data_IF_566797906414
#
_entry.id   IF_566797906414
#
_cell.length_a   1.000
_cell.length_b   1.000
_cell.length_c   1.000
_cell.angle_alpha   90.00
_cell.angle_beta   90.00
_cell.angle_gamma   90.00
#
_symmetry.space_group_name_H-M   'P 1'
#
loop_
_entity.id
_entity.type
_entity.pdbx_description
1 polymer ?
#
# COMPACT_ATOMS: atom_id res chain seq x y z
N UNK A 1 -10.96 4.29 8.47
CA UNK A 1 -10.39 3.45 9.48
C UNK A 1 -9.20 2.91 9.42
N UNK A 2 -8.51 3.01 8.28
CA UNK A 2 -6.78 2.50 7.64
C UNK A 2 -5.98 3.28 8.20
N UNK A 3 -5.71 4.17 8.89
CA UNK A 3 -4.65 4.68 9.36
C UNK A 3 -4.34 3.49 10.87
N UNK A 4 -5.53 3.74 11.42
CA UNK A 4 -5.64 2.83 12.62
C UNK A 4 -4.84 1.43 12.37
N UNK A 5 -5.65 1.02 11.74
CA UNK A 5 -5.28 -0.55 11.26
C UNK A 5 -3.82 -0.87 10.66
N UNK A 6 -3.58 0.45 9.87
CA UNK A 6 -1.97 0.08 8.74
C UNK A 6 -1.08 0.79 10.15
N UNK A 7 -1.35 2.27 9.94
CA UNK A 7 0.03 2.65 10.71
C UNK A 7 0.51 2.12 11.87
N UNK A 8 -0.54 1.98 12.43
CA UNK A 8 0.02 1.17 13.78
C UNK A 8 1.09 -0.51 13.91
N UNK A 9 1.37 -1.09 12.79
CA UNK A 9 2.08 -1.59 12.09
C UNK A 9 3.73 -1.12 12.02
N UNK A 10 3.47 -0.27 11.26
CA UNK A 10 4.59 0.33 11.10
C UNK A 10 6.39 0.67 11.81
N UNK A 11 5.13 0.62 12.97
CA UNK A 11 7.07 0.86 14.13
C UNK A 11 7.64 -0.83 13.85
N UNK A 12 6.76 -1.71 14.14
CA UNK A 12 7.03 -3.54 14.09
C UNK A 12 8.18 -3.39 12.28
N UNK A 13 7.74 -2.97 11.19
CA UNK A 13 8.44 -2.71 10.07
C UNK A 13 9.79 -1.54 10.40
N UNK A 14 9.61 -1.23 10.52
CA UNK A 14 10.82 -0.24 10.79
C UNK A 14 11.41 -0.84 12.30
N UNK A 15 11.77 -1.36 13.10
CA UNK A 15 12.54 -1.65 14.06
C UNK A 15 13.43 -3.05 13.39
N UNK A 16 11.88 -3.99 12.69
CA UNK A 16 12.38 -5.33 11.85
C UNK A 16 14.07 -5.29 11.80
N UNK A 17 14.50 -3.92 11.00
CA UNK A 17 15.78 -4.37 10.38
C UNK A 17 17.00 -4.13 11.79
N UNK A 18 16.66 -3.59 12.47
CA UNK A 18 17.66 -3.52 13.59
C UNK A 18 17.10 -4.37 14.72
N UNK A 19 16.27 -5.23 14.88
CA UNK A 19 15.72 -6.15 16.11
C UNK A 19 16.90 -6.54 16.79
N UNK A 20 17.77 -7.75 16.09
CA UNK A 20 18.95 -8.00 16.65
C UNK A 20 20.56 -7.15 16.65
N UNK A 21 20.55 -5.80 16.90
CA UNK A 21 21.36 -5.15 17.15
C UNK A 21 20.96 -4.54 18.07
N UNK A 22 21.85 -4.08 19.27
CA UNK A 22 21.98 -3.11 20.62
C UNK A 22 20.76 -1.90 20.67
N UNK A 23 20.02 -1.79 19.67
CA UNK A 23 18.49 -0.66 20.27
C UNK A 23 18.09 -0.69 21.49
N UNK A 24 18.48 0.80 22.23
CA UNK A 24 17.99 1.10 23.46
C UNK A 24 16.22 0.55 23.87
N UNK A 25 15.67 0.35 24.70
CA UNK A 25 14.59 0.53 24.94
C UNK A 25 13.20 1.48 24.00
N UNK A 26 14.46 2.99 24.54
CA UNK A 26 14.13 4.39 24.17
C UNK A 26 13.92 4.65 22.71
N UNK A 27 15.22 3.93 22.37
CA UNK A 27 15.48 4.32 20.59
C UNK A 27 14.40 3.46 19.73
N UNK A 28 13.92 2.24 20.18
CA UNK A 28 12.75 1.61 19.57
C UNK A 28 11.69 2.23 19.53
N UNK A 29 11.14 2.84 21.00
CA UNK A 29 9.84 3.80 21.10
C UNK A 29 9.48 4.61 20.33
N UNK A 30 10.84 5.53 20.21
CA UNK A 30 11.16 6.78 19.09
C UNK A 30 10.89 6.21 17.77
N UNK A 31 11.85 5.24 17.57
CA UNK A 31 12.22 4.61 16.11
C UNK A 31 10.11 4.39 15.27
N UNK A 32 9.95 3.66 16.21
CA UNK A 32 8.54 3.08 15.83
C UNK A 32 7.56 4.27 16.12
N UNK A 33 7.41 5.16 17.06
CA UNK A 33 6.97 6.41 16.63
C UNK A 33 6.76 7.57 15.71
N UNK A 34 8.14 7.34 15.19
CA UNK A 34 8.27 8.33 13.80
C UNK A 34 7.83 7.76 12.80
N UNK A 35 7.86 6.11 12.48
CA UNK A 35 7.57 5.31 11.48
C UNK A 35 5.78 5.45 11.40
N UNK A 36 5.38 5.34 12.09
CA UNK A 36 4.04 5.15 12.53
C UNK A 36 3.67 6.67 11.77
N UNK A 37 4.01 7.63 12.27
CA UNK A 37 3.68 9.61 11.63
C UNK A 37 4.55 9.01 10.25
N UNK A 38 5.60 8.65 9.99
CA UNK A 38 5.61 8.41 8.66
C UNK A 38 4.31 7.83 7.70
N UNK A 39 4.40 6.87 8.31
CA UNK A 39 2.90 5.89 7.94
C UNK A 39 1.94 6.88 7.48
N UNK A 40 1.38 7.42 8.35
CA UNK A 40 0.13 7.89 8.44
C UNK A 40 0.25 9.06 7.15
N UNK A 41 0.93 9.84 7.65
CA UNK A 41 1.53 10.64 6.48
C UNK A 41 1.21 10.34 4.80
N UNK A 42 1.82 8.98 5.30
CA UNK A 42 2.14 8.55 3.82
C UNK A 42 0.27 8.13 2.88
N UNK A 43 -0.56 7.70 3.85
CA UNK A 43 -1.75 7.62 3.54
C UNK A 43 -2.50 8.64 3.20
N UNK A 44 -2.16 9.74 3.99
CA UNK A 44 -2.76 10.99 3.55
C UNK A 44 -2.41 11.49 2.25
N UNK A 45 -1.23 11.74 2.00
CA UNK A 45 -0.56 12.61 0.76
C UNK A 45 0.20 11.52 -0.13
N UNK A 46 0.79 10.24 0.44
CA UNK A 46 1.64 10.20 -0.55
C UNK A 46 0.59 8.35 -1.57
N UNK A 47 -0.25 7.73 -1.07
CA UNK A 47 -1.15 7.49 -1.49
C UNK A 47 -1.80 8.26 -2.74
N UNK A 48 -2.17 9.38 -2.34
CA UNK A 48 -3.23 9.95 -3.68
C UNK A 48 -2.52 10.63 -4.42
N UNK A 49 -1.28 10.94 -4.28
CA UNK A 49 -0.50 11.41 -5.05
C UNK A 49 0.38 10.19 -6.26
N UNK A 50 0.83 9.30 -5.48
CA UNK A 50 0.83 8.18 -6.64
C UNK A 50 -0.05 7.33 -7.43
N UNK A 51 -1.61 7.53 -6.98
CA UNK A 51 -2.57 7.12 -7.73
C UNK A 51 -2.90 8.57 -8.76
N UNK A 52 -2.76 10.06 -8.47
CA UNK A 52 -3.36 10.83 -9.21
C UNK A 52 -2.07 11.05 -10.09
N UNK A 53 -1.18 11.03 -10.00
CA UNK A 53 -0.11 11.42 -10.59
C UNK A 53 0.70 9.93 -11.60
N UNK A 54 1.10 9.22 -10.55
CA UNK A 54 2.11 8.19 -11.40
C UNK A 54 0.96 6.95 -11.93
N UNK A 55 -0.38 7.15 -11.35
CA UNK A 55 -1.15 5.91 -11.80
C UNK A 55 -0.21 4.78 -11.49
N UNK A 56 -0.38 4.65 -10.39
CA UNK A 56 0.69 3.60 -9.28
C UNK A 56 -1.06 3.50 -8.41
N UNK A 57 -1.45 2.60 -8.36
CA UNK A 57 -2.99 2.06 -7.65
C UNK A 57 -2.22 0.98 -6.60
N UNK A 58 -2.03 1.50 -5.43
CA UNK A 58 -1.95 0.73 -3.81
C UNK A 58 -2.71 1.12 -2.99
N UNK A 59 -4.02 0.34 -3.22
CA UNK A 59 -5.01 -0.72 -2.55
C UNK A 59 -5.11 -1.13 -0.77
N UNK A 60 -4.09 -1.58 -0.54
CA UNK A 60 -3.86 -1.20 0.97
C UNK A 60 -3.37 -0.04 1.92
N UNK A 61 -2.30 0.37 0.74
CA UNK A 61 -1.50 1.38 1.12
C UNK A 61 -0.15 0.67 1.35
N UNK A 62 0.10 -0.50 0.97
CA UNK A 62 1.32 -0.82 1.21
C UNK A 62 2.56 -0.47 1.22
N UNK A 63 2.94 0.55 0.39
CA UNK A 63 3.71 1.64 0.58
C UNK A 63 4.17 2.33 1.26
N UNK A 64 2.92 2.79 2.06
CA UNK A 64 3.09 3.46 3.31
C UNK A 64 3.20 2.56 4.73
N UNK A 65 2.65 1.76 4.42
CA UNK A 65 2.96 0.46 5.65
C UNK A 65 4.75 -0.21 5.48
N UNK A 66 5.02 -0.77 4.48
CA UNK A 66 6.24 -1.49 4.17
C UNK A 66 6.96 -0.77 3.99
N UNK A 67 6.68 -0.31 2.59
CA UNK A 67 8.20 0.29 1.53
C UNK A 67 8.75 1.14 2.88
N UNK A 68 8.05 2.61 3.13
CA UNK A 68 8.44 3.65 3.23
C UNK A 68 8.84 3.77 5.15
N UNK A 69 8.58 2.37 5.89
CA UNK A 69 8.76 2.26 7.00
C UNK A 69 9.55 1.27 6.94
N UNK A 70 9.96 0.10 5.72
CA UNK A 70 11.56 -0.58 5.80
C UNK A 70 12.57 0.19 5.63
N UNK A 71 12.51 0.99 4.74
CA UNK A 71 13.26 2.16 3.82
C UNK A 71 13.95 2.94 5.23
N UNK A 72 12.53 4.03 6.14
CA UNK A 72 13.08 4.21 7.07
C UNK A 72 14.18 3.34 8.15
N UNK A 73 14.20 2.14 8.49
CA UNK A 73 14.72 1.42 9.60
C UNK A 73 15.60 0.73 9.16
N UNK A 74 15.90 0.50 8.21
CA UNK A 74 16.90 0.09 6.97
C UNK A 74 18.42 1.13 7.14
N UNK A 75 18.12 2.36 7.05
CA UNK A 75 19.01 3.57 7.12
C UNK A 75 19.51 3.83 9.03
N UNK A 76 17.93 3.53 9.86
CA UNK A 76 18.36 3.54 11.48
C UNK A 76 19.36 2.26 11.46
N UNK A 77 19.26 1.34 10.87
CA UNK A 77 19.76 -0.22 11.23
C UNK A 77 21.42 0.00 10.97
N UNK A 78 21.66 0.80 9.69
CA UNK A 78 22.86 1.16 9.26
C UNK A 78 23.68 2.34 9.59
N UNK A 79 23.36 2.87 10.78
CA UNK A 79 23.72 4.25 11.54
C UNK A 79 24.18 3.91 13.01
N UNK A 80 23.32 2.90 13.35
CA UNK A 80 23.37 1.69 14.37
C UNK A 80 24.48 1.08 14.32
N UNK A 81 24.73 0.08 13.41
CA UNK A 81 25.42 -0.50 12.98
C UNK A 81 27.09 0.08 12.70
N UNK A 82 26.90 1.44 11.91
CA UNK A 82 28.34 2.36 12.09
C UNK A 82 28.80 2.82 12.93
N UNK A 83 27.94 2.99 14.41
CA UNK A 83 28.32 2.94 15.87
C UNK A 83 28.76 2.08 16.49
N UNK A 84 28.26 0.97 16.32
CA UNK A 84 29.06 0.10 16.54
C UNK A 84 30.64 -0.55 15.93
N UNK A 85 31.71 -0.57 16.66
CA UNK A 85 32.72 -0.84 16.21
C UNK A 85 32.90 -2.14 15.64
N UNK A 86 32.17 -2.86 14.70
CA UNK A 86 32.62 -3.79 14.10
C UNK A 86 32.75 -4.20 12.47
N UNK A 87 34.09 -4.37 12.52
CA UNK A 87 35.20 -4.08 10.95
C UNK A 87 34.00 -4.47 10.09
N UNK A 88 32.95 -5.06 10.22
CA UNK A 88 32.37 -5.33 9.11
C UNK A 88 30.84 -5.33 8.23
N UNK A 89 30.35 -4.42 9.13
CA UNK A 89 28.81 -4.04 8.82
C UNK A 89 28.53 -2.99 8.39
N UNK A 90 29.48 -2.05 7.95
CA UNK A 90 29.05 -0.74 7.21
C UNK A 90 28.76 -0.78 5.38
N UNK A 91 30.10 -1.27 5.23
CA UNK A 91 30.29 -1.72 3.60
C UNK A 91 29.10 -2.34 3.11
N UNK A 92 28.42 -3.32 4.12
CA UNK A 92 27.60 -4.38 3.12
C UNK A 92 26.12 -3.64 3.12
N UNK A 93 26.09 -2.56 3.70
CA UNK A 93 24.45 -1.68 3.72
C UNK A 93 23.66 -1.36 2.80
N UNK A 94 24.35 -0.61 2.44
CA UNK A 94 24.31 -0.13 1.04
C UNK A 94 23.80 -0.85 -0.09
N UNK A 95 25.22 -1.66 -0.32
CA UNK A 95 24.57 -2.74 -1.18
C UNK A 95 23.52 -3.91 -1.07
N UNK A 96 23.61 -4.14 -0.01
CA UNK A 96 22.15 -4.88 0.09
C UNK A 96 20.73 -4.17 0.28
N UNK A 97 20.61 -3.02 0.62
CA UNK A 97 19.50 -1.60 0.60
C UNK A 97 19.37 -1.86 -1.07
N UNK A 98 20.16 -1.59 -1.99
CA UNK A 98 20.33 -1.21 -3.01
C UNK A 98 20.04 -2.56 -4.09
N UNK A 99 20.48 -4.13 -3.54
CA UNK A 99 20.21 -5.28 -4.15
C UNK A 99 18.57 -5.17 -4.44
N UNK A 100 18.30 -5.56 -2.75
CA UNK A 100 16.98 -5.46 -2.37
C UNK A 100 15.59 -4.81 -3.35
N UNK A 101 16.36 -3.49 -3.63
CA UNK A 101 15.33 -2.40 -4.41
C UNK A 101 15.60 -2.78 -6.01
N UNK A 102 16.54 -3.41 -6.31
CA UNK A 102 16.61 -3.61 -7.78
C UNK A 102 15.94 -5.17 -8.00
N UNK A 103 15.82 -6.23 -7.25
CA UNK A 103 15.01 -7.27 -7.30
C UNK A 103 13.83 -6.97 -7.07
N UNK A 104 13.43 -6.46 -5.95
CA UNK A 104 11.91 -5.50 -5.91
C UNK A 104 11.22 -5.33 -7.23
N UNK A 105 11.92 -4.02 -7.87
CA UNK A 105 11.50 -3.74 -9.03
C UNK A 105 11.54 -4.31 -10.46
N UNK A 106 12.75 -5.38 -10.53
CA UNK A 106 12.61 -5.64 -11.79
C UNK A 106 11.46 -7.42 -11.49
N UNK A 107 11.73 -7.97 -10.33
CA UNK A 107 10.62 -8.82 -9.97
C UNK A 107 9.80 -8.56 -10.27
N UNK A 108 9.24 -7.50 -9.78
CA UNK A 108 7.61 -6.89 -9.07
C UNK A 108 7.01 -6.73 -11.26
N UNK A 109 8.21 -5.94 -11.28
CA UNK A 109 7.76 -5.38 -13.02
C UNK A 109 7.72 -7.00 -14.12
N UNK A 110 8.69 -7.94 -13.95
CA UNK A 110 8.60 -8.95 -14.73
C UNK A 110 6.91 -10.06 -14.32
N UNK A 111 6.56 -9.85 -13.06
CA UNK A 111 5.58 -10.65 -12.18
C UNK A 111 4.65 -10.16 -13.10
N UNK A 112 4.20 -8.76 -12.97
CA UNK A 112 3.27 -7.82 -13.48
C UNK A 112 2.92 -8.39 -14.85
N UNK A 113 4.08 -7.95 -15.38
CA UNK A 113 3.90 -8.20 -16.82
C UNK A 113 3.63 -9.91 -17.47
N UNK A 114 3.48 -11.13 -17.26
CA UNK A 114 3.14 -11.98 -16.57
C UNK A 114 2.02 -12.18 -16.17
N UNK A 115 1.60 -11.17 -15.03
CA UNK A 115 -0.23 -11.44 -14.91
C UNK A 115 -1.01 -10.46 -16.00
N UNK A 116 -0.16 -9.71 -16.85
CA UNK A 116 -1.08 -8.79 -17.86
C UNK A 116 -1.47 -9.99 -18.69
N UNK A 117 -0.40 -10.54 -19.32
CA UNK A 117 -0.76 -11.67 -20.53
C UNK A 117 -1.23 -12.46 -19.74
N UNK A 118 -1.65 -13.61 -18.82
CA UNK A 118 -2.52 -14.24 -18.38
C UNK A 118 -3.78 -13.74 -18.41
N UNK A 119 -4.11 -12.61 -17.73
CA UNK A 119 -5.25 -11.91 -17.34
C UNK A 119 -5.51 -11.31 -19.01
N UNK A 120 -5.19 -11.19 -20.21
CA UNK A 120 -5.44 -10.85 -21.74
C UNK A 120 -6.09 -11.88 -21.96
N UNK A 121 -5.56 -13.47 -21.64
CA UNK A 121 -6.07 -15.03 -22.48
C UNK A 121 -7.12 -15.30 -21.46
N UNK A 122 -7.19 -14.92 -20.44
CA UNK A 122 -8.49 -15.18 -19.78
C UNK A 122 -9.44 -14.13 -20.22
N UNK A 123 -9.80 -13.14 -20.67
CA UNK A 123 -10.40 -12.19 -20.72
C UNK A 123 -11.18 -11.10 -19.37
N UNK A 124 -10.04 -11.21 -18.45
CA UNK A 124 -10.49 -10.97 -17.24
C UNK A 124 -10.97 -9.44 -17.33
N UNK A 125 -10.69 -8.45 -18.06
CA UNK A 125 -10.64 -7.20 -18.66
C UNK A 125 -12.29 -7.50 -18.79
N UNK A 126 -12.96 -7.85 -19.86
CA UNK A 126 -14.09 -7.98 -20.09
C UNK A 126 -15.44 -8.49 -18.87
N UNK A 127 -14.36 -9.37 -18.34
CA UNK A 127 -15.69 -9.63 -16.48
C UNK A 127 -15.57 -8.78 -15.87
N UNK A 128 -14.50 -7.82 -15.57
CA UNK A 128 -14.11 -7.09 -14.54
C UNK A 128 -15.61 -6.08 -14.95
N UNK A 129 -15.45 -5.36 -16.49
CA UNK A 129 -16.14 -4.64 -16.74
C UNK A 129 -17.77 -4.79 -16.92
N UNK A 130 -18.25 -6.34 -17.31
CA UNK A 130 -19.31 -6.38 -16.41
C UNK A 130 -19.67 -6.61 -15.51
N UNK A 131 -18.85 -6.90 -14.16
CA UNK A 131 -19.02 -7.24 -13.00
C UNK A 131 -19.24 -5.68 -12.30
N UNK A 132 -18.70 -4.70 -13.02
CA UNK A 132 -18.31 -3.49 -12.38
C UNK A 132 -20.02 -3.05 -12.59
N UNK A 133 -20.16 -3.43 -13.56
CA UNK A 133 -21.40 -2.26 -14.51
C UNK A 133 -22.72 -3.40 -13.39
N UNK A 134 -23.25 -4.55 -13.06
CA UNK A 134 -23.35 -5.25 -11.78
C UNK A 134 -23.94 -4.79 -10.74
N UNK A 135 -22.70 -4.46 -10.56
CA UNK A 135 -22.28 -4.07 -8.76
C UNK A 135 -23.34 -2.28 -9.05
N UNK A 136 -23.05 -1.41 -9.80
CA UNK A 136 -23.81 -0.56 -10.34
C UNK A 136 -24.90 -0.27 -10.62
N UNK A 137 -25.33 -1.66 -10.79
CA UNK A 137 -26.98 -1.42 -11.15
C UNK A 137 -27.58 -2.03 -9.56
N UNK A 138 -27.34 -2.84 -8.66
CA UNK A 138 -27.37 -3.05 -7.52
C UNK A 138 -27.37 -1.88 -6.89
N UNK A 139 -26.58 -1.35 -6.38
CA UNK A 139 -26.44 -0.59 -6.00
C UNK A 139 -27.17 0.76 -6.00
N UNK A 140 -27.44 1.13 -7.24
CA UNK A 140 -28.50 1.86 -7.96
C UNK A 140 -29.89 1.64 -7.01
N UNK A 141 -29.81 0.07 -6.86
CA UNK A 141 -31.56 -0.31 -6.66
C UNK A 141 -31.54 -0.17 -5.55
N UNK A 142 -30.68 -0.18 -4.47
CA UNK A 142 -30.87 -0.64 -2.88
C UNK A 142 -31.67 0.90 -2.21
N UNK A 143 -31.56 1.78 -3.23
CA UNK A 143 -32.24 2.92 -2.47
C UNK A 143 -33.89 2.49 -2.43
N UNK A 144 -34.79 1.64 -2.93
CA UNK A 144 -35.46 1.36 -2.94
C UNK A 144 -36.18 0.09 -2.97
N UNK A 145 -36.82 -1.04 -1.15
CA UNK A 145 -36.69 -2.42 -1.03
C UNK A 145 -38.23 -2.86 -2.01
N UNK A 146 -37.68 -3.19 -3.72
CA UNK A 146 -39.29 -4.03 -4.41
C UNK A 146 -39.43 -3.19 -5.04
N UNK A 147 -39.21 -2.22 -5.82
CA UNK A 147 -39.13 -1.58 -7.25
C UNK A 147 -38.42 -2.32 -8.28
N UNK A 148 -39.60 -2.51 -9.16
CA UNK A 148 -38.26 -3.06 -10.70
C UNK A 148 -38.21 -2.16 -11.03
N UNK A 149 -37.07 -2.10 -11.47
CA UNK A 149 -35.68 -1.85 -11.66
C UNK A 149 -35.52 -0.59 -13.23
N UNK A 150 -35.95 0.34 -13.23
CA UNK A 150 -36.15 1.14 -13.88
C UNK A 150 -35.51 1.47 -15.20
N UNK A 151 -34.98 1.52 -16.00
CA UNK A 151 -34.30 1.43 -17.17
C UNK A 151 -33.31 2.67 -17.51
N UNK A 152 -34.23 3.50 -16.94
CA UNK A 152 -33.69 4.95 -17.04
C UNK A 152 -32.75 6.01 -16.48
N UNK A 153 -31.85 5.59 -15.22
CA UNK A 153 -31.16 6.08 -14.81
C UNK A 153 -29.56 5.27 -14.17
N UNK A 154 -28.99 4.92 -15.46
CA UNK A 154 -27.79 4.24 -15.05
C UNK A 154 -26.98 5.63 -15.10
N UNK A 155 -26.61 6.34 -14.14
CA UNK A 155 -25.65 7.18 -13.77
C UNK A 155 -24.35 6.60 -13.99
N UNK A 156 -23.99 6.51 -14.68
CA UNK A 156 -22.14 5.60 -15.44
C UNK A 156 -21.45 6.10 -14.37
N UNK A 157 -21.20 5.31 -13.45
CA UNK A 157 -20.15 5.66 -12.39
C UNK A 157 -18.60 5.58 -13.32
N UNK A 158 -17.47 6.59 -13.48
CA UNK A 158 -16.59 6.29 -14.29
C UNK A 158 -15.60 4.96 -13.63
N UNK A 159 -15.08 4.30 -14.32
CA UNK A 159 -14.20 3.61 -14.09
C UNK A 159 -13.46 3.96 -12.61
N UNK A 160 -12.68 4.88 -12.84
CA UNK A 160 -11.98 5.81 -11.39
C UNK A 160 -12.46 5.77 -10.48
N UNK A 161 -13.93 5.43 -10.21
CA UNK A 161 -14.25 5.46 -8.50
C UNK A 161 -14.73 3.99 -8.59
N UNK A 162 -14.68 3.42 -8.96
CA UNK A 162 -15.37 1.84 -8.55
C UNK A 162 -14.03 0.84 -7.04
N UNK A 163 -13.03 2.17 -6.90
CA UNK A 163 -11.95 1.44 -5.61
C UNK A 163 -11.78 2.56 -5.22
N UNK A 164 -13.41 3.71 -5.01
CA UNK A 164 -12.88 4.84 -4.02
C UNK A 164 -13.86 4.03 -2.70
N UNK A 165 -13.03 4.20 -1.68
CA UNK A 165 -12.65 3.57 -0.62
C UNK A 165 -13.92 4.72 0.23
N UNK A 166 -14.54 5.67 -0.01
CA UNK A 166 -15.16 6.60 0.24
C UNK A 166 -16.89 5.35 0.12
N UNK A 167 -16.95 4.67 -1.02
CA UNK A 167 -18.15 4.26 -1.61
C UNK A 167 -18.38 2.96 -0.73
N UNK A 168 -17.34 2.41 0.00
CA UNK A 168 -17.55 1.01 0.84
C UNK A 168 -17.34 1.53 2.07
N UNK A 169 -17.48 2.43 2.92
CA UNK A 169 -17.16 2.74 4.71
C UNK A 169 -18.17 4.04 4.80
N UNK A 170 -19.22 4.29 3.78
CA UNK A 170 -20.30 5.24 4.26
C UNK A 170 -21.73 4.83 4.96
N UNK A 171 -21.42 3.55 5.05
CA UNK A 171 -22.27 2.75 6.35
C UNK A 171 -22.14 3.20 7.55
N UNK A 172 -21.43 4.16 8.32
CA UNK A 172 -21.98 4.92 9.44
C UNK A 172 -21.36 6.29 9.31
N UNK A 173 -22.57 7.24 9.28
CA UNK A 173 -22.24 8.71 9.80
C UNK A 173 -23.70 8.91 10.16
#
# INVERSE_FOLDING_TARGET
>A
MEHIQNATLAGGVAIGAAADMFVTPLGALIVGSVAGVISTLGFDYVTPFLNDKLRVHDTCGVHNLHGMPALFGSIISMIVAATASVDNYTEKGLAQWSITLAIAIVGGAVTGLIMRIVGYYQGLNDMMDEYSTQAKLTFNSDETPGAPIPTAQVRVVHHDNLFNDDLFFEGER
#
